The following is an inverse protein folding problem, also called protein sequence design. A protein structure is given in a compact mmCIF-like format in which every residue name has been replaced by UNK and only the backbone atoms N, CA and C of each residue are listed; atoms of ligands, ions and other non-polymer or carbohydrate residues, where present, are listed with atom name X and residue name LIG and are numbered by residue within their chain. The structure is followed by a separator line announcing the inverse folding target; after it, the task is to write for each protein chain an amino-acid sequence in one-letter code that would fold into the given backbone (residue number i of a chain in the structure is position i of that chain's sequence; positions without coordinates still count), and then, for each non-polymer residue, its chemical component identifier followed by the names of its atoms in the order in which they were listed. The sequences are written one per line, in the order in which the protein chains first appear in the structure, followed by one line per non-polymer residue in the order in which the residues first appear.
data_IF_883028597829
#
_entry.id   IF_883028597829
#
_cell.length_a   1.000
_cell.length_b   1.000
_cell.length_c   1.000
_cell.angle_alpha   90.00
_cell.angle_beta   90.00
_cell.angle_gamma   90.00
#
_symmetry.space_group_name_H-M   'P 1'
#
loop_
_entity.id
_entity.type
_entity.pdbx_description
1 polymer ?
#
# COMPACT_ATOMS: atom_id res chain seq x y z
N UNK A 1 9.10 2.48 17.47
CA UNK A 1 9.00 0.80 17.20
C UNK A 1 9.58 0.14 16.27
N UNK A 2 10.29 -0.70 16.43
CA UNK A 2 11.08 -1.99 15.44
C UNK A 2 10.18 -3.00 14.65
N UNK A 3 10.48 -3.07 13.52
CA UNK A 3 10.09 -5.04 12.79
C UNK A 3 10.28 -5.77 13.80
N UNK A 4 11.26 -5.68 14.40
CA UNK A 4 11.18 -6.86 14.93
C UNK A 4 10.82 -6.59 16.55
N UNK A 5 10.31 -5.82 16.98
CA UNK A 5 9.66 -5.55 17.97
C UNK A 5 7.95 -6.28 18.03
N UNK A 6 7.78 -5.61 16.24
CA UNK A 6 6.35 -6.16 15.89
C UNK A 6 5.99 -7.52 15.70
N UNK A 7 7.06 -8.24 15.56
CA UNK A 7 7.23 -9.64 15.44
C UNK A 7 7.48 -10.03 17.12
N UNK A 8 7.68 -9.60 17.56
CA UNK A 8 8.04 -10.16 18.97
C UNK A 8 6.58 -9.77 19.90
N UNK A 9 5.52 -8.88 19.20
CA UNK A 9 4.38 -8.61 19.74
C UNK A 9 3.62 -9.26 18.60
N UNK A 10 3.84 -10.66 18.06
CA UNK A 10 2.70 -11.41 17.49
C UNK A 10 2.38 -10.76 16.19
N UNK A 11 2.49 -9.60 15.82
CA UNK A 11 1.94 -8.48 14.96
C UNK A 11 2.66 -8.42 13.29
N UNK A 12 3.88 -9.20 13.56
CA UNK A 12 4.11 -9.64 12.15
C UNK A 12 5.12 -11.16 12.53
N UNK A 13 5.07 -11.37 11.51
CA UNK A 13 5.50 -13.31 11.36
C UNK A 13 7.33 -13.15 10.30
N UNK A 14 8.34 -13.78 10.34
CA UNK A 14 9.26 -13.99 9.77
C UNK A 14 8.64 -14.87 8.58
N UNK A 15 9.34 -14.72 7.35
CA UNK A 15 9.35 -15.04 6.27
C UNK A 15 10.02 -14.42 5.26
N UNK A 16 10.64 -15.55 4.67
CA UNK A 16 12.02 -15.08 3.73
C UNK A 16 10.96 -14.59 2.39
N UNK A 17 11.87 -13.47 1.85
CA UNK A 17 10.93 -12.91 0.35
C UNK A 17 11.37 -13.94 -0.94
N UNK A 18 10.41 -14.09 -1.50
CA UNK A 18 10.15 -14.72 -2.35
C UNK A 18 9.99 -13.78 -3.81
N UNK A 19 10.90 -14.46 -4.75
CA UNK A 19 11.20 -13.31 -5.95
C UNK A 19 9.74 -13.74 -7.14
N UNK A 20 8.75 -14.63 -6.88
CA UNK A 20 8.42 -14.57 -7.68
C UNK A 20 6.94 -13.98 -7.22
N UNK A 21 6.87 -14.15 -6.00
CA UNK A 21 5.50 -13.00 -5.50
C UNK A 21 5.87 -11.95 -5.35
N UNK A 22 7.22 -11.04 -5.23
CA UNK A 22 7.48 -9.65 -5.02
C UNK A 22 7.25 -9.42 -6.68
N UNK A 23 7.44 -9.81 -8.06
CA UNK A 23 7.18 -9.50 -9.23
C UNK A 23 5.83 -9.79 -9.85
N UNK A 24 5.24 -10.37 -8.82
CA UNK A 24 3.67 -10.67 -8.98
C UNK A 24 3.25 -9.02 -8.22
N UNK A 25 3.34 -9.07 -7.16
CA UNK A 25 3.15 -7.64 -6.24
C UNK A 25 3.59 -6.58 -7.32
N UNK A 26 4.70 -6.34 -7.72
CA UNK A 26 5.11 -5.20 -7.99
C UNK A 26 4.26 -4.85 -9.88
N UNK A 27 4.02 -5.75 -10.64
CA UNK A 27 3.56 -5.51 -11.90
C UNK A 27 1.88 -5.66 -11.68
N UNK A 28 1.40 -6.15 -10.63
CA UNK A 28 -0.56 -6.04 -10.68
C UNK A 28 -0.35 -4.55 -9.46
N UNK A 29 0.64 -4.30 -8.98
CA UNK A 29 0.58 -2.59 -8.53
C UNK A 29 0.75 -1.87 -9.79
N UNK A 30 1.59 -2.00 -10.54
CA UNK A 30 1.75 -1.10 -11.78
C UNK A 30 0.61 -0.83 -12.93
N UNK A 31 0.02 -2.06 -13.03
CA UNK A 31 -1.54 -2.30 -13.83
C UNK A 31 -2.44 -1.40 -13.18
N UNK A 32 -2.39 -1.81 -12.13
CA UNK A 32 -3.72 -0.78 -11.65
C UNK A 32 -3.63 0.48 -10.94
N UNK A 33 -2.36 0.70 -11.05
CA UNK A 33 -1.68 2.73 -10.92
C UNK A 33 -1.71 3.00 -11.92
N UNK A 34 -1.65 2.69 -13.34
CA UNK A 34 -1.78 3.14 -14.16
C UNK A 34 -3.88 3.01 -14.51
N UNK A 35 -4.58 2.22 -14.17
CA UNK A 35 -5.84 2.04 -14.29
C UNK A 35 -6.62 3.29 -13.46
N UNK A 36 -5.84 3.27 -12.32
CA UNK A 36 -6.39 4.00 -11.19
C UNK A 36 -6.20 5.34 -11.79
N UNK A 37 -5.36 6.14 -12.92
CA UNK A 37 -5.17 7.40 -13.27
C UNK A 37 -6.46 7.71 -14.62
N UNK A 38 -7.25 7.02 -15.04
CA UNK A 38 -8.41 6.45 -16.17
C UNK A 38 -9.24 7.04 -15.66
N UNK A 39 -9.60 8.60 -15.76
CA UNK A 39 -10.48 9.54 -15.64
C UNK A 39 -11.87 8.36 -16.43
N UNK A 40 -12.00 7.77 -17.04
CA UNK A 40 -13.39 7.47 -17.85
C UNK A 40 -13.53 6.24 -16.90
N UNK A 41 -13.10 6.10 -16.18
CA UNK A 41 -13.88 5.24 -14.38
C UNK A 41 -14.06 5.97 -13.68
N UNK A 42 -15.43 5.28 -12.91
CA UNK A 42 -15.59 5.59 -11.53
C UNK A 42 -14.91 6.09 -10.76
N UNK A 43 -14.81 7.20 -9.30
CA UNK A 43 -14.40 7.60 -8.22
C UNK A 43 -14.13 6.15 -7.86
N UNK A 44 -14.86 5.14 -7.69
CA UNK A 44 -14.81 4.37 -6.45
C UNK A 44 -14.04 3.29 -7.42
N UNK A 45 -14.41 2.74 -8.53
CA UNK A 45 -13.24 1.81 -9.24
C UNK A 45 -12.26 2.85 -9.14
N UNK A 46 -11.42 4.02 -9.46
CA UNK A 46 -10.11 4.34 -9.37
C UNK A 46 -9.56 4.48 -7.78
N UNK A 47 -10.37 4.97 -6.76
CA UNK A 47 -9.66 4.71 -5.50
C UNK A 47 -9.55 3.60 -5.29
N UNK A 48 -10.35 2.25 -5.63
CA UNK A 48 -9.89 0.80 -4.86
C UNK A 48 -9.01 0.63 -6.10
N UNK A 49 -8.45 0.60 -6.91
CA UNK A 49 -7.57 0.67 -8.20
C UNK A 49 -6.20 0.82 -7.05
N UNK A 50 -6.08 2.26 -6.69
CA UNK A 50 -5.09 2.87 -6.30
C UNK A 50 -4.73 2.33 -5.19
N UNK A 51 -5.96 2.29 -3.92
CA UNK A 51 -5.66 1.45 -2.46
C UNK A 51 -4.78 0.19 -2.86
N UNK A 52 -5.55 -0.59 -3.79
CA UNK A 52 -5.00 -1.74 -3.59
C UNK A 52 -3.62 -1.94 -4.30
N UNK A 53 -3.22 -0.92 -5.11
CA UNK A 53 -1.74 -0.76 -5.77
C UNK A 53 -1.07 -0.86 -4.67
N UNK A 54 -1.34 0.78 -4.19
CA UNK A 54 -0.62 1.22 -2.73
C UNK A 54 -0.45 0.11 -1.40
N UNK A 55 -1.37 -1.20 -1.62
CA UNK A 55 -1.16 -1.91 -0.61
C UNK A 55 0.02 -2.97 -1.62
N UNK A 56 -0.23 -3.50 -2.32
CA UNK A 56 0.73 -4.39 -3.17
C UNK A 56 1.90 -3.63 -2.80
N UNK A 57 2.19 -2.92 -2.99
CA UNK A 57 3.80 -1.97 -2.82
C UNK A 57 4.60 -1.86 -1.52
N UNK A 58 3.51 -1.70 -0.75
CA UNK A 58 3.33 -1.33 1.06
C UNK A 58 4.02 -3.14 1.44
N UNK A 59 2.92 -4.14 0.58
CA UNK A 59 3.10 -5.09 1.07
C UNK A 59 4.64 -5.88 0.43
N UNK A 60 4.89 -5.00 -1.03
CA UNK A 60 6.17 -5.55 -1.23
C UNK A 60 7.52 -5.69 -0.68
N UNK A 61 7.70 -4.11 -0.18
CA UNK A 61 8.37 -3.69 0.91
C UNK A 61 8.37 -4.45 2.19
N UNK A 62 7.24 -4.50 2.70
CA UNK A 62 7.22 -5.39 3.85
C UNK A 62 7.99 -6.68 3.93
N UNK A 63 7.68 -7.61 2.56
CA UNK A 63 7.95 -8.79 2.04
C UNK A 63 9.52 -8.74 1.92
N UNK A 64 10.03 -7.80 1.51
CA UNK A 64 11.54 -7.63 0.83
C UNK A 64 12.34 -7.83 2.15
N UNK A 65 11.79 -6.87 3.58
CA UNK A 65 12.91 -7.16 4.64
C UNK A 65 12.13 -8.49 5.65
N UNK A 66 11.94 -9.53 4.78
CA UNK A 66 11.51 -10.54 5.33
C UNK A 66 10.24 -10.97 6.52
N UNK A 67 9.59 -10.03 6.15
CA UNK A 67 8.18 -9.99 7.31
C UNK A 67 7.42 -10.34 6.39
N UNK A 68 6.07 -10.56 7.31
CA UNK A 68 4.81 -11.01 6.59
C UNK A 68 3.36 -10.26 7.91
N UNK A 69 2.02 -9.91 7.53
CA UNK A 69 1.50 -9.70 8.41
C UNK A 69 0.17 -9.90 7.07
N UNK A 70 -0.94 -10.26 7.54
CA UNK A 70 -2.38 -10.29 7.19
C UNK A 70 -3.01 -9.02 7.24
N UNK A 71 -2.82 -8.10 8.25
CA UNK A 71 -3.77 -6.99 8.61
C UNK A 71 -2.90 -5.77 7.63
N UNK A 72 -3.90 -5.40 6.54
CA UNK A 72 -3.32 -4.34 5.69
C UNK A 72 -3.07 -3.09 6.43
N UNK A 73 -4.09 -2.62 7.50
CA UNK A 73 -3.39 -1.41 7.94
C UNK A 73 -2.24 -1.58 8.67
N UNK A 74 -1.58 -2.50 8.86
CA UNK A 74 0.07 -2.85 9.37
C UNK A 74 0.83 -2.61 8.77
N UNK A 75 0.54 -3.52 7.54
CA UNK A 75 1.63 -3.90 6.49
C UNK A 75 2.00 -1.96 5.71
N UNK A 76 0.77 -0.69 6.14
CA UNK A 76 1.32 0.58 5.85
C UNK A 76 1.72 1.01 6.94
N UNK A 77 1.32 1.07 8.25
CA UNK A 77 2.26 1.60 9.41
C UNK A 77 3.90 0.93 9.22
N UNK A 78 3.84 -0.29 8.86
CA UNK A 78 5.41 -0.92 8.43
C UNK A 78 6.15 0.22 7.39
N UNK A 79 5.91 0.51 6.50
CA UNK A 79 6.21 1.75 5.61
C UNK A 79 7.57 2.84 6.20
N UNK A 80 7.37 3.06 7.72
CA UNK A 80 8.27 3.61 8.42
C UNK A 80 9.49 3.02 8.38
N UNK A 81 9.51 1.49 8.72
CA UNK A 81 10.73 0.97 9.01
C UNK A 81 10.92 0.36 7.45
N UNK A 82 10.17 0.25 6.29
CA UNK A 82 10.82 -0.20 5.32
C UNK A 82 11.23 0.63 4.02
N UNK A 83 10.64 1.85 4.13
CA UNK A 83 11.27 2.78 2.88
C UNK A 83 11.24 4.66 3.76
N UNK A 84 11.88 5.17 2.47
CA UNK A 84 12.32 6.45 3.43
C UNK A 84 10.73 7.35 2.91
N UNK A 85 9.90 7.02 2.80
CA UNK A 85 8.36 7.51 2.29
C UNK A 85 8.58 8.12 3.60
N UNK A 86 7.65 9.52 3.52
CA UNK A 86 7.93 10.72 4.45
C UNK A 86 6.35 10.25 5.41
N UNK A 87 7.05 10.00 7.09
CA UNK A 87 5.59 9.69 7.45
C UNK A 87 4.02 10.34 7.54
N UNK A 88 3.93 11.50 6.34
CA UNK A 88 2.78 12.08 6.18
C UNK A 88 2.21 11.10 4.73
N UNK A 89 2.95 10.87 3.70
CA UNK A 89 2.26 9.96 2.88
C UNK A 89 1.53 8.70 3.74
N UNK A 90 2.57 8.03 4.80
CA UNK A 90 2.04 6.80 5.37
C UNK A 90 0.86 6.67 5.95
N UNK A 91 0.38 8.38 6.61
CA UNK A 91 -0.68 8.55 7.06
C UNK A 91 -2.16 9.07 6.03
N UNK A 92 -1.55 9.31 5.05
CA UNK A 92 -2.12 9.07 3.72
C UNK A 92 -2.92 7.88 3.36
N UNK A 93 -2.23 6.52 3.39
CA UNK A 93 -2.69 5.59 3.16
C UNK A 93 -3.46 5.03 4.24
N UNK A 94 -3.02 5.17 5.54
CA UNK A 94 -3.60 4.59 7.17
C UNK A 94 -5.24 5.37 6.84
N UNK A 95 -5.24 7.15 6.34
CA UNK A 95 -6.47 7.75 6.12
C UNK A 95 -7.44 6.70 4.78
N UNK A 96 -6.75 6.54 3.84
CA UNK A 96 -7.45 5.69 2.58
C UNK A 96 -7.75 3.74 3.00
N UNK A 97 -7.19 3.35 4.52
CA UNK A 97 -7.48 2.18 4.79
C UNK A 97 -9.07 2.68 5.30
N UNK A 98 -9.19 3.52 6.16
CA UNK A 98 -10.30 3.80 6.95
C UNK A 98 -11.40 4.34 6.05
N UNK A 99 -11.40 4.89 4.82
CA UNK A 99 -12.12 5.23 4.08
C UNK A 99 -13.11 4.11 3.38
N UNK A 100 -11.54 2.80 2.66
CA UNK A 100 -12.01 1.50 2.33
C UNK A 100 -13.28 0.89 2.99
N UNK A 101 -12.65 0.63 4.28
CA UNK A 101 -13.60 0.02 4.88
C UNK A 101 -14.89 0.74 5.40
N UNK A 102 -15.12 1.92 5.11
CA UNK A 102 -16.34 2.18 5.63
C UNK A 102 -17.17 2.36 4.48
N UNK A 103 -16.45 2.64 3.09
CA UNK A 103 -17.28 1.97 2.10
C UNK A 103 -17.57 0.89 1.94
N UNK A 104 -16.96 -0.32 2.19
CA UNK A 104 -17.17 -1.81 1.84
C UNK A 104 -18.10 -1.81 3.19
N UNK A 105 -18.00 -1.56 4.51
CA UNK A 105 -19.42 -1.88 5.35
C UNK A 105 -20.53 -1.02 5.62
N UNK A 106 -19.86 -0.14 5.04
CA UNK A 106 -21.57 0.79 5.37
C UNK A 106 -22.01 1.23 3.84
N UNK A 107 -21.51 0.62 2.90
CA UNK A 107 -21.93 0.86 1.49
C UNK A 107 -21.79 2.71 0.91
N UNK A 108 -21.27 3.66 2.08
CA UNK A 108 -20.88 5.03 1.51
C UNK A 108 -19.70 5.11 1.05
N UNK A 109 -19.51 5.75 -0.24
CA UNK A 109 -18.32 6.39 -0.77
C UNK A 109 -18.16 7.58 -0.74
N UNK A 110 -17.72 8.77 0.33
CA UNK A 110 -17.63 9.74 -0.29
C UNK A 110 -16.65 10.25 -1.03
N UNK A 111 -16.89 10.91 -2.25
CA UNK A 111 -16.39 11.37 -3.13
C UNK A 111 -15.25 12.45 -2.63
N UNK A 112 -13.97 12.23 -2.90
CA UNK A 112 -12.92 13.18 -2.50
C UNK A 112 -11.68 12.82 -3.51
N UNK A 113 -11.78 13.31 -5.01
CA UNK A 113 -10.92 13.60 -6.11
C UNK A 113 -9.59 14.26 -5.27
N UNK A 114 -9.19 14.89 -4.08
CA UNK A 114 -8.20 15.58 -3.67
C UNK A 114 -7.47 14.53 -3.18
N UNK A 115 -8.00 13.69 -2.50
CA UNK A 115 -7.97 12.28 -1.35
C UNK A 115 -7.35 11.28 -2.03
N UNK A 116 -7.70 11.54 -3.48
CA UNK A 116 -7.99 10.54 -4.57
C UNK A 116 -6.33 10.85 -5.28
N UNK A 117 -6.21 11.89 -5.98
CA UNK A 117 -4.74 12.28 -6.51
C UNK A 117 -4.01 12.17 -4.91
N UNK A 118 -4.26 12.50 -4.22
CA UNK A 118 -2.84 11.91 -3.34
C UNK A 118 -2.74 10.88 -3.39
N UNK A 119 -3.42 9.91 -3.13
CA UNK A 119 -3.38 8.39 -3.21
C UNK A 119 -2.37 8.03 -4.40
N UNK A 120 -3.07 8.68 -5.37
CA UNK A 120 -2.29 8.08 -6.50
C UNK A 120 -0.67 8.67 -6.80
N UNK A 121 -1.00 9.41 -6.15
CA UNK A 121 0.98 10.80 -6.27
C UNK A 121 1.31 9.78 -4.73
N UNK A 122 1.10 9.38 -3.95
CA UNK A 122 2.04 8.87 -2.87
C UNK A 122 2.36 7.13 -3.27
N UNK A 123 1.09 6.40 -4.04
CA UNK A 123 1.48 5.35 -4.32
C UNK A 123 2.86 5.21 -5.76
N UNK A 124 2.38 6.71 -6.33
CA UNK A 124 3.67 6.65 -7.51
C UNK A 124 5.12 6.40 -6.71
N UNK A 125 5.22 7.91 -5.83
CA UNK A 125 6.70 7.95 -4.98
C UNK A 125 6.60 6.23 -4.38
N UNK A 126 6.25 5.69 -3.61
CA UNK A 126 5.97 4.55 -3.27
C UNK A 126 6.76 3.33 -4.43
N UNK A 127 6.42 3.53 -5.12
CA UNK A 127 6.31 2.39 -6.34
C UNK A 127 7.93 2.61 -6.83
N UNK A 128 8.16 3.72 -6.92
CA UNK A 128 9.75 4.28 -7.23
C UNK A 128 10.26 3.99 -6.41
N UNK A 129 10.14 4.23 -5.27
CA UNK A 129 10.74 3.45 -4.03
C UNK A 129 11.45 2.50 -3.90
N UNK A 130 10.43 1.34 -4.14
CA UNK A 130 10.46 -0.29 -3.96
C UNK A 130 10.77 -0.47 -5.16
N UNK A 131 10.76 -0.29 -6.71
CA UNK A 131 11.91 -0.52 -7.42
C UNK A 131 13.20 -0.46 -7.17
N UNK A 132 13.46 0.65 -6.72
CA UNK A 132 14.92 1.02 -6.75
C UNK A 132 15.84 0.15 -5.65
N UNK A 133 14.70 -0.70 -4.79
CA UNK A 133 15.51 -1.41 -3.52
C UNK A 133 15.86 -2.60 -3.99
N UNK A 134 15.82 -3.28 -5.58
CA UNK A 134 16.15 -4.27 -6.33
C UNK A 134 17.87 -4.40 -6.78
N UNK A 135 18.41 -3.55 -6.66
CA UNK A 135 20.05 -3.55 -7.11
C UNK A 135 21.08 -3.84 -5.85
#
# INVERSE_FOLDING_TARGET
MTLENLHKSRNLHKEPPNANELVGLLNSARDRLHDAQNTNLSYSSRFDLAYNAAHGLALAALRQCGYRTDKRYLVFQCLVHTTPLQPASVRVFSLCHERRNLAEYEGHMEVDEALLDELISNALELQQLVVLSDV
#
